data_IF_023462985214
#
_entry.id   IF_023462985214
#
_cell.length_a   1.000
_cell.length_b   1.000
_cell.length_c   1.000
_cell.angle_alpha   90.00
_cell.angle_beta   90.00
_cell.angle_gamma   90.00
#
_symmetry.space_group_name_H-M   'P 1'
#
loop_
_entity.id
_entity.type
_entity.pdbx_description
1 polymer ?
#
# COMPACT_ATOMS: atom_id res chain seq x y z
N UNK A 1 -9.24 4.68 5.28
CA UNK A 1 -8.46 4.31 6.41
C UNK A 1 -10.26 4.51 7.73
N UNK A 2 -9.48 2.96 8.58
CA UNK A 2 -10.68 3.21 9.84
C UNK A 2 -11.12 4.12 10.77
N UNK A 3 -12.48 4.44 10.83
CA UNK A 3 -12.92 5.82 11.23
C UNK A 3 -12.37 5.67 12.94
N UNK A 4 -11.90 6.71 13.15
CA UNK A 4 -11.56 7.24 14.78
C UNK A 4 -12.74 6.77 15.65
N UNK A 5 -12.46 6.39 17.14
CA UNK A 5 -13.49 6.21 17.93
C UNK A 5 -13.53 7.67 18.32
N UNK A 6 -14.59 7.86 19.51
CA UNK A 6 -14.44 9.07 20.19
C UNK A 6 -13.36 9.66 21.20
N UNK A 7 -12.75 8.33 21.30
CA UNK A 7 -11.62 8.91 21.99
C UNK A 7 -10.29 8.53 21.05
N UNK A 8 -10.41 9.04 19.82
CA UNK A 8 -9.41 8.88 18.95
C UNK A 8 -8.66 7.73 18.15
N UNK A 9 -8.89 6.20 19.18
CA UNK A 9 -8.54 5.04 19.00
C UNK A 9 -9.15 4.39 17.79
N UNK A 10 -8.61 3.56 16.90
CA UNK A 10 -8.65 2.94 15.69
C UNK A 10 -8.55 1.35 15.85
N UNK A 11 -9.42 1.01 16.87
CA UNK A 11 -9.51 -0.64 17.13
C UNK A 11 -9.08 -1.76 16.01
N UNK A 12 -9.40 -1.59 14.71
CA UNK A 12 -8.78 -2.67 13.92
C UNK A 12 -7.15 -2.19 13.53
N UNK A 13 -6.23 -1.04 14.05
CA UNK A 13 -5.17 -0.88 13.97
C UNK A 13 -4.79 -1.31 15.52
N UNK A 14 -4.93 -1.12 16.46
CA UNK A 14 -4.60 -1.93 17.73
C UNK A 14 -4.98 -3.22 17.75
N UNK A 15 -5.51 -3.65 17.05
CA UNK A 15 -5.69 -5.28 16.97
C UNK A 15 -4.16 -6.04 16.06
N UNK A 16 -3.89 -4.91 15.23
CA UNK A 16 -2.83 -5.29 14.43
C UNK A 16 -1.59 -5.06 15.50
N UNK A 17 -1.86 -4.64 16.37
CA UNK A 17 -0.65 -3.70 17.22
C UNK A 17 -0.37 -5.15 18.13
N UNK A 18 -1.95 -5.16 18.93
CA UNK A 18 -1.85 -6.24 19.77
C UNK A 18 -0.58 -7.96 19.05
N UNK A 19 -1.60 -8.30 17.97
CA UNK A 19 -0.63 -9.20 17.10
C UNK A 19 0.93 -9.18 17.01
N UNK A 20 1.07 -7.33 16.85
CA UNK A 20 2.74 -7.45 16.15
C UNK A 20 3.33 -7.35 17.95
N UNK A 21 3.07 -7.11 19.01
CA UNK A 21 3.26 -6.90 20.03
C UNK A 21 3.47 -8.63 20.83
N UNK A 22 2.62 -9.33 20.57
CA UNK A 22 2.25 -10.98 21.48
C UNK A 22 2.39 -12.20 20.38
N UNK A 23 1.86 -11.99 19.62
CA UNK A 23 2.18 -13.12 18.08
C UNK A 23 0.67 -13.44 18.59
N UNK A 24 -0.28 -13.25 19.02
CA UNK A 24 -1.84 -13.66 19.71
C UNK A 24 -2.82 -12.68 19.44
N UNK A 25 -3.93 -12.82 19.35
CA UNK A 25 -5.17 -11.76 19.63
C UNK A 25 -6.17 -13.23 20.22
N UNK A 26 -6.88 -12.05 21.55
CA UNK A 26 -7.60 -12.52 22.35
C UNK A 26 -8.82 -12.77 21.93
N UNK A 27 -9.66 -14.04 21.90
CA UNK A 27 -10.84 -14.28 21.04
C UNK A 27 -11.80 -14.11 22.73
N UNK A 28 -12.63 -12.82 22.26
CA UNK A 28 -13.57 -12.35 23.32
C UNK A 28 -14.46 -13.21 23.54
N UNK A 29 -14.99 -14.24 22.85
CA UNK A 29 -16.70 -15.03 22.70
C UNK A 29 -16.06 -16.32 23.55
N UNK A 30 -14.79 -16.84 23.20
CA UNK A 30 -14.29 -18.41 23.74
C UNK A 30 -13.19 -17.97 25.25
N UNK A 31 -12.58 -16.67 25.38
CA UNK A 31 -12.20 -16.52 26.03
C UNK A 31 -10.64 -17.07 25.77
N UNK A 32 -10.40 -17.42 24.96
CA UNK A 32 -9.16 -17.90 24.85
C UNK A 32 -8.21 -17.24 23.78
N UNK A 33 -6.81 -17.36 24.07
CA UNK A 33 -5.51 -17.00 23.72
C UNK A 33 -5.56 -18.14 21.59
N UNK A 34 -5.48 -17.67 21.32
CA UNK A 34 -5.13 -17.44 19.32
C UNK A 34 -4.08 -17.13 19.12
N UNK A 35 -3.10 -17.97 19.06
CA UNK A 35 -1.58 -17.76 18.90
C UNK A 35 -1.62 -17.88 17.17
N UNK A 36 -1.02 -17.06 16.31
CA UNK A 36 -1.18 -16.97 15.09
C UNK A 36 0.46 -17.35 14.36
N UNK A 37 0.72 -18.14 14.24
CA UNK A 37 2.52 -18.35 13.91
C UNK A 37 2.52 -18.22 12.09
N UNK A 38 3.47 -17.91 12.00
CA UNK A 38 3.85 -17.57 10.17
C UNK A 38 3.32 -16.17 9.52
N UNK A 39 2.68 -15.58 10.49
CA UNK A 39 2.15 -14.01 9.93
C UNK A 39 2.98 -13.09 9.32
N UNK A 40 3.25 -12.43 8.42
CA UNK A 40 3.98 -11.02 7.97
C UNK A 40 3.12 -10.60 7.75
N UNK A 41 3.41 -8.84 7.93
CA UNK A 41 2.08 -7.86 7.77
C UNK A 41 2.87 -6.48 6.83
N UNK A 42 2.30 -6.63 5.77
CA UNK A 42 3.20 -5.57 4.74
C UNK A 42 1.42 -4.49 4.89
N UNK A 43 2.03 -3.29 4.79
CA UNK A 43 0.76 -1.86 5.14
C UNK A 43 1.51 -0.99 4.07
N UNK A 44 0.39 -0.50 3.16
CA UNK A 44 0.60 1.02 2.20
C UNK A 44 -0.44 1.84 2.94
N UNK A 45 -0.01 3.47 3.62
CA UNK A 45 -0.70 4.22 3.61
C UNK A 45 -0.11 5.58 2.63
N UNK A 46 -1.47 6.33 2.62
CA UNK A 46 -1.51 7.61 2.11
C UNK A 46 -0.78 9.01 3.57
N UNK A 47 -0.17 9.42 2.56
CA UNK A 47 1.14 10.58 3.56
C UNK A 47 -0.52 11.41 4.43
N UNK A 48 -0.22 11.45 5.28
CA UNK A 48 -1.00 12.22 6.38
C UNK A 48 -1.67 13.61 6.20
N UNK A 49 -2.90 14.23 6.26
CA UNK A 49 -3.12 15.39 5.65
C UNK A 49 -4.41 15.21 4.76
N UNK A 50 -4.55 16.50 4.11
CA UNK A 50 -5.42 16.73 3.30
C UNK A 50 -6.91 15.78 3.47
N UNK A 51 -7.28 15.91 5.00
CA UNK A 51 -8.06 14.86 5.24
C UNK A 51 -8.15 13.49 6.04
N UNK A 52 -6.64 13.04 5.50
CA UNK A 52 -6.48 11.72 5.72
C UNK A 52 -6.26 11.42 7.26
N UNK A 53 -6.36 10.68 7.80
CA UNK A 53 -5.77 10.32 8.89
C UNK A 53 -4.60 9.96 9.51
N UNK A 54 -3.87 10.52 11.00
CA UNK A 54 -2.86 9.73 11.07
C UNK A 54 -2.51 8.49 12.02
N UNK A 55 -1.92 7.78 11.42
CA UNK A 55 -1.75 6.40 11.70
C UNK A 55 -0.93 6.48 13.37
N UNK A 56 -1.29 6.17 14.60
CA UNK A 56 -0.65 5.96 15.74
C UNK A 56 0.80 5.60 15.76
N UNK A 57 1.38 6.46 16.59
CA UNK A 57 3.09 5.86 16.59
C UNK A 57 3.00 4.55 16.88
N UNK A 58 2.53 4.28 18.25
CA UNK A 58 2.76 3.10 18.99
C UNK A 58 2.51 2.03 17.56
N UNK A 59 1.96 2.06 16.77
CA UNK A 59 1.58 0.93 16.01
C UNK A 59 2.83 1.24 14.76
N UNK A 60 3.27 2.37 14.25
CA UNK A 60 4.51 2.87 13.47
C UNK A 60 5.76 2.41 13.70
N UNK A 61 5.95 2.36 15.26
CA UNK A 61 7.32 2.02 16.15
C UNK A 61 7.18 0.43 15.79
N UNK A 62 6.51 -0.53 15.37
CA UNK A 62 6.29 -1.79 14.94
C UNK A 62 6.24 -2.22 13.39
N UNK A 63 6.72 -1.25 12.71
CA UNK A 63 7.10 -0.77 11.53
C UNK A 63 8.67 -0.40 10.62
N UNK A 64 8.84 -0.79 9.77
CA UNK A 64 9.79 0.41 8.96
C UNK A 64 8.81 0.94 8.18
N UNK A 65 9.16 2.26 7.92
CA UNK A 65 8.41 3.41 7.58
C UNK A 65 8.88 3.88 5.95
N UNK A 66 8.59 3.82 4.95
CA UNK A 66 9.63 3.95 3.47
C UNK A 66 8.42 4.95 2.92
N UNK A 67 9.20 6.20 3.02
CA UNK A 67 8.72 6.76 2.38
C UNK A 67 8.68 6.89 0.66
N UNK A 68 7.31 6.77 -0.23
CA UNK A 68 7.69 6.42 -1.67
C UNK A 68 7.63 8.09 -2.36
N UNK A 69 8.22 8.18 -2.92
CA UNK A 69 8.15 10.01 -4.13
C UNK A 69 7.70 9.20 -5.12
N UNK A 70 7.19 10.18 -5.86
CA UNK A 70 7.06 10.58 -7.46
C UNK A 70 7.99 10.18 -8.29
N UNK A 71 8.08 9.00 -8.84
CA UNK A 71 9.15 8.74 -9.87
C UNK A 71 9.50 9.69 -10.89
N UNK A 72 10.89 9.89 -11.06
CA UNK A 72 11.23 11.02 -12.49
C UNK A 72 10.26 10.65 -13.75
N UNK A 73 10.25 11.48 -14.33
CA UNK A 73 9.89 11.63 -15.84
C UNK A 73 10.16 10.83 -16.81
N UNK A 74 11.48 10.75 -16.43
CA UNK A 74 12.23 9.10 -17.69
C UNK A 74 11.92 8.05 -17.24
N UNK A 75 11.95 7.37 -15.56
CA UNK A 75 11.21 6.64 -15.19
C UNK A 75 9.45 6.01 -15.43
N UNK A 76 8.97 6.91 -15.01
CA UNK A 76 7.89 6.88 -15.55
C UNK A 76 7.28 6.22 -17.34
N UNK A 77 7.62 7.39 -18.06
CA UNK A 77 7.84 7.41 -19.55
C UNK A 77 8.60 5.63 -19.88
N UNK A 78 9.55 4.96 -19.62
CA UNK A 78 9.99 3.84 -19.16
C UNK A 78 8.88 2.87 -18.53
N UNK A 79 8.36 2.98 -17.82
CA UNK A 79 6.74 2.20 -16.87
C UNK A 79 5.83 1.68 -18.05
N UNK A 80 5.48 3.55 -18.10
CA UNK A 80 3.87 2.99 -19.13
C UNK A 80 4.53 2.71 -20.51
N UNK A 81 5.79 3.01 -21.53
CA UNK A 81 6.30 2.35 -22.30
C UNK A 81 6.37 0.66 -22.25
N UNK A 82 6.68 -0.01 -21.53
CA UNK A 82 7.05 -1.37 -20.94
C UNK A 82 5.37 -2.02 -20.77
N UNK A 83 4.59 -1.39 -20.18
CA UNK A 83 2.96 -1.92 -20.20
C UNK A 83 2.30 -1.81 -21.77
N UNK A 84 2.71 -0.93 -22.42
CA UNK A 84 2.26 -0.45 -23.89
C UNK A 84 2.87 -1.50 -24.86
N UNK A 85 4.43 -1.59 -24.76
CA UNK A 85 4.77 -2.53 -25.22
C UNK A 85 4.51 -3.84 -25.46
N UNK A 86 4.19 -4.74 -24.36
CA UNK A 86 3.93 -5.49 -23.53
C UNK A 86 2.29 -6.04 -24.30
N UNK A 87 1.26 -4.94 -24.13
CA UNK A 87 0.18 -4.74 -24.64
C UNK A 87 -0.49 -4.95 -26.13
N UNK A 88 0.92 -4.18 -26.85
CA UNK A 88 0.84 -4.55 -28.56
C UNK A 88 1.95 -5.29 -28.99
N UNK A 89 2.09 -6.34 -28.27
CA UNK A 89 2.82 -7.20 -28.77
C UNK A 89 2.54 -8.19 -29.92
N UNK A 90 1.19 -8.30 -29.54
CA UNK A 90 0.61 -9.45 -30.35
C UNK A 90 -0.21 -8.56 -31.64
N UNK A 91 -0.20 -7.12 -31.81
CA UNK A 91 -0.84 -6.08 -32.88
C UNK A 91 0.52 -6.22 -33.80
N UNK A 92 -0.04 -5.48 -35.25
CA UNK A 92 0.28 -5.37 -36.27
C UNK A 92 1.43 -4.24 -36.66
N UNK A 93 2.60 -3.97 -36.87
CA UNK A 93 4.00 -3.44 -36.28
C UNK A 93 3.70 -1.82 -36.62
N UNK A 94 2.81 -1.34 -36.95
CA UNK A 94 2.38 -0.32 -37.04
C UNK A 94 1.72 0.12 -35.70
N UNK A 95 1.19 -0.55 -34.70
CA UNK A 95 0.27 -0.44 -33.67
C UNK A 95 1.26 -0.17 -32.41
N UNK A 96 2.67 -1.37 -32.76
CA UNK A 96 3.72 -1.52 -32.16
C UNK A 96 4.44 -0.13 -31.47
N UNK A 97 4.49 0.88 -32.88
CA UNK A 97 5.63 2.23 -33.07
C UNK A 97 4.91 2.69 -32.68
N UNK A 98 3.56 3.04 -31.61
CA UNK A 98 2.51 3.73 -30.99
C UNK A 98 2.95 3.71 -29.79
N UNK A 99 3.68 2.73 -29.37
CA UNK A 99 3.61 2.63 -27.88
C UNK A 99 4.60 3.70 -27.47
N UNK A 100 5.74 4.02 -27.60
CA UNK A 100 6.42 5.02 -27.48
C UNK A 100 5.71 6.62 -27.58
N UNK A 101 4.85 6.86 -28.23
CA UNK A 101 4.38 8.30 -28.22
C UNK A 101 3.11 8.10 -27.28
N UNK A 102 2.54 6.98 -27.36
CA UNK A 102 1.49 7.27 -26.16
C UNK A 102 1.76 7.47 -25.02
N UNK A 103 3.09 6.29 -24.80
CA UNK A 103 4.00 6.60 -23.51
C UNK A 103 4.31 8.09 -23.22
N UNK A 104 4.56 8.79 -23.73
CA UNK A 104 4.91 10.03 -24.05
C UNK A 104 3.79 11.21 -24.08
N UNK A 105 3.01 10.85 -24.07
CA UNK A 105 1.35 11.52 -24.45
C UNK A 105 0.49 11.34 -22.71
N UNK A 106 1.22 10.14 -22.38
CA UNK A 106 -0.04 9.83 -21.35
C UNK A 106 0.64 10.81 -20.25
N UNK A 107 2.05 11.09 -19.80
CA UNK A 107 2.58 12.00 -18.39
C UNK A 107 2.71 13.50 -19.31
N UNK A 108 2.61 14.07 -20.34
CA UNK A 108 2.17 15.54 -20.75
C UNK A 108 1.21 15.75 -20.17
#
# INVERSE_FOLDING_TARGET
>A
MPRKDTFGSQPPLELIRQWADYEFWYDRQKHLKNTVQNLQILGAMGKPGGGRSEISKRLLSKFHVINYTIPSESNMKKIYETICQTKFQHFYDEIKTLSETLATATIQ
#
